data_IF_048779149916
#
_entry.id   IF_048779149916
#
_cell.length_a   1.000
_cell.length_b   1.000
_cell.length_c   1.000
_cell.angle_alpha   90.00
_cell.angle_beta   90.00
_cell.angle_gamma   90.00
#
_symmetry.space_group_name_H-M   'P 1'
#
loop_
_entity.id
_entity.type
_entity.pdbx_description
1 polymer ?
#
# COMPACT_ATOMS: atom_id res chain seq x y z
N UNK A 1 4.68 3.08 -5.57
CA UNK A 1 5.14 2.94 -6.69
C UNK A 1 6.38 2.69 -7.10
N UNK A 2 7.47 2.49 -6.54
CA UNK A 2 9.16 2.11 -6.43
C UNK A 2 8.76 0.54 -5.66
N UNK A 3 8.19 0.47 -4.82
CA UNK A 3 8.23 -0.45 -4.17
C UNK A 3 8.08 -1.53 -5.06
N UNK A 4 7.31 -1.40 -6.04
CA UNK A 4 6.82 -2.41 -6.98
C UNK A 4 8.36 -2.84 -7.97
N UNK A 5 9.17 -2.33 -8.42
CA UNK A 5 10.07 -2.15 -8.85
C UNK A 5 11.16 -3.18 -8.65
N UNK A 6 11.76 -3.66 -7.36
CA UNK A 6 12.43 -4.89 -7.12
C UNK A 6 11.31 -6.44 -6.70
N UNK A 7 10.16 -6.59 -7.12
CA UNK A 7 9.35 -7.27 -7.55
C UNK A 7 9.54 -7.43 -9.23
N UNK A 8 9.49 -6.94 -9.62
CA UNK A 8 9.68 -6.76 -11.78
C UNK A 8 10.77 -6.94 -11.85
N UNK A 9 12.15 -6.93 -11.26
CA UNK A 9 13.77 -7.22 -10.98
C UNK A 9 14.06 -8.47 -11.07
N UNK A 10 13.09 -8.79 -9.77
CA UNK A 10 13.47 -10.56 -9.34
C UNK A 10 12.45 -11.46 -10.51
N UNK A 11 11.58 -10.94 -11.55
CA UNK A 11 11.32 -11.63 -12.66
C UNK A 11 12.00 -11.73 -13.88
N UNK A 12 12.86 -10.39 -13.71
CA UNK A 12 13.78 -10.32 -14.85
C UNK A 12 13.42 -9.13 -16.14
N UNK A 13 12.40 -8.42 -15.52
CA UNK A 13 12.01 -6.95 -16.01
C UNK A 13 12.30 -5.57 -15.40
N UNK A 14 13.50 -5.29 -16.07
CA UNK A 14 13.99 -4.20 -15.21
C UNK A 14 13.71 -2.74 -15.80
N UNK A 15 13.41 -2.01 -14.79
CA UNK A 15 12.94 -0.72 -15.31
C UNK A 15 10.95 -0.86 -15.84
N UNK A 16 10.39 -1.95 -15.33
CA UNK A 16 8.76 -1.76 -15.69
C UNK A 16 8.15 -0.69 -15.32
N UNK A 17 8.20 -0.69 -13.87
CA UNK A 17 7.63 0.53 -13.70
C UNK A 17 8.82 1.84 -12.89
N UNK A 18 7.97 2.95 -12.64
CA UNK A 18 8.57 4.19 -12.46
C UNK A 18 7.54 5.07 -12.36
N UNK A 19 7.89 5.81 -11.48
CA UNK A 19 7.40 7.26 -10.82
C UNK A 19 8.18 8.25 -10.73
N UNK A 20 7.03 9.34 -11.44
CA UNK A 20 7.67 10.73 -11.77
C UNK A 20 6.82 12.12 -11.07
N UNK A 21 7.47 12.50 -10.83
CA UNK A 21 6.77 13.97 -10.63
C UNK A 21 6.05 14.71 -11.36
N UNK A 22 5.43 15.32 -10.54
CA UNK A 22 4.11 15.78 -11.82
C UNK A 22 4.72 17.16 -12.47
N UNK A 23 4.60 16.86 -13.72
CA UNK A 23 4.92 18.10 -14.57
C UNK A 23 4.96 18.86 -14.93
N UNK A 24 4.74 19.86 -13.95
CA UNK A 24 4.74 21.53 -13.34
C UNK A 24 4.83 22.11 -15.31
N UNK A 25 5.68 21.53 -16.06
CA UNK A 25 6.16 22.70 -17.00
C UNK A 25 5.49 22.21 -18.28
N UNK A 26 4.87 20.89 -18.16
CA UNK A 26 4.70 20.67 -19.27
C UNK A 26 2.78 20.76 -19.77
N UNK A 27 2.63 21.91 -20.73
CA UNK A 27 1.42 22.27 -21.04
C UNK A 27 0.51 21.06 -21.38
N UNK A 28 1.01 20.25 -21.87
CA UNK A 28 0.02 19.07 -22.48
C UNK A 28 -0.49 18.14 -21.81
N UNK A 29 0.41 18.16 -20.56
CA UNK A 29 -0.05 16.97 -19.52
C UNK A 29 -1.24 17.56 -19.04
N UNK A 30 -2.04 16.50 -18.92
CA UNK A 30 -3.51 16.65 -18.42
C UNK A 30 -3.52 15.08 -17.69
N UNK A 31 -3.84 15.19 -16.29
CA UNK A 31 -4.34 13.88 -15.50
C UNK A 31 -5.67 13.46 -15.93
N UNK A 32 -6.50 13.74 -16.57
CA UNK A 32 -7.53 13.48 -17.45
C UNK A 32 -7.91 12.87 -18.21
N UNK A 33 -6.63 13.35 -19.22
CA UNK A 33 -6.21 12.48 -20.36
C UNK A 33 -5.74 11.12 -20.10
N UNK A 34 -6.05 9.86 -20.95
CA UNK A 34 -5.80 8.17 -20.61
C UNK A 34 -4.36 8.32 -20.88
N UNK A 35 -3.60 8.94 -21.93
CA UNK A 35 -2.26 8.93 -21.90
C UNK A 35 -1.55 8.83 -20.57
N UNK A 36 -2.05 9.45 -19.79
CA UNK A 36 -1.40 9.43 -18.39
C UNK A 36 -1.77 9.44 -17.08
N UNK A 37 -1.15 7.88 -16.74
CA UNK A 37 -1.61 6.89 -15.16
C UNK A 37 -1.03 8.34 -14.47
N UNK A 38 -1.65 8.31 -13.22
CA UNK A 38 -1.66 9.27 -11.97
C UNK A 38 -1.54 8.76 -10.90
N UNK A 39 -1.12 9.06 -9.69
CA UNK A 39 -1.78 9.24 -8.04
C UNK A 39 -2.52 10.59 -7.95
N UNK A 40 -3.46 10.30 -7.65
CA UNK A 40 -4.24 11.89 -7.06
C UNK A 40 -5.13 11.81 -6.24
N UNK A 41 -4.40 12.80 -5.63
CA UNK A 41 -5.10 13.36 -4.18
C UNK A 41 -6.52 13.96 -4.62
N UNK A 42 -7.64 13.17 -3.85
CA UNK A 42 -8.86 14.00 -3.97
C UNK A 42 -9.33 14.16 -2.65
N UNK A 43 -9.83 15.58 -2.49
CA UNK A 43 -10.26 16.32 -1.33
C UNK A 43 -11.55 15.85 -0.69
N UNK A 44 -12.13 15.04 -1.10
CA UNK A 44 -13.61 14.55 -0.73
C UNK A 44 -13.58 13.97 0.70
N UNK A 45 -14.27 13.43 1.25
CA UNK A 45 -14.54 13.10 2.61
C UNK A 45 -14.88 11.18 2.37
N UNK A 46 -14.46 10.90 1.39
CA UNK A 46 -14.26 9.70 1.23
C UNK A 46 -13.34 8.62 2.39
N UNK A 47 -13.44 7.67 2.89
CA UNK A 47 -12.48 6.85 3.56
C UNK A 47 -12.32 5.39 2.49
N UNK A 48 -11.21 6.19 1.88
CA UNK A 48 -10.93 5.30 0.76
C UNK A 48 -9.52 5.38 0.13
N UNK A 49 -8.90 4.52 -0.56
CA UNK A 49 -8.86 4.46 -1.97
C UNK A 49 -9.23 3.91 -2.95
N UNK A 50 -8.13 3.77 -4.14
CA UNK A 50 -8.56 2.89 -4.66
C UNK A 50 -7.84 3.29 -6.35
N UNK A 51 -7.81 1.85 -7.00
CA UNK A 51 -6.60 1.71 -8.28
C UNK A 51 -7.52 1.04 -9.77
N UNK A 52 -8.04 2.31 -10.26
CA UNK A 52 -8.93 1.41 -11.33
C UNK A 52 -8.30 1.73 -12.42
N UNK A 53 -8.69 0.57 -12.96
CA UNK A 53 -7.95 0.40 -14.59
C UNK A 53 -8.51 0.41 -15.82
N UNK A 54 -7.71 1.41 -16.98
CA UNK A 54 -8.77 1.01 -18.16
C UNK A 54 -8.52 0.56 -19.43
N UNK A 55 -9.22 -0.64 -19.78
CA UNK A 55 -8.58 -2.11 -20.53
C UNK A 55 -9.54 -1.86 -21.87
N UNK A 56 -8.30 -2.21 -23.22
CA UNK A 56 -9.25 -2.42 -24.62
C UNK A 56 -10.13 -3.70 -24.23
N UNK A 57 -11.03 -3.79 -24.57
CA UNK A 57 -11.88 -4.62 -24.30
C UNK A 57 -11.64 -5.76 -25.71
N UNK A 58 -11.13 -5.71 -26.52
CA UNK A 58 -10.67 -6.47 -27.50
C UNK A 58 -9.25 -7.60 -27.44
N UNK A 59 -8.34 -6.83 -26.43
CA UNK A 59 -7.29 -7.45 -25.95
C UNK A 59 -6.73 -7.64 -24.55
N UNK A 60 -7.43 -7.18 -23.69
CA UNK A 60 -7.35 -6.88 -22.34
C UNK A 60 -5.93 -6.31 -21.78
N UNK A 61 -5.26 -5.54 -22.97
CA UNK A 61 -4.45 -4.27 -22.29
C UNK A 61 -4.61 -3.01 -21.81
N UNK A 62 -3.90 -3.03 -20.61
CA UNK A 62 -4.37 -1.70 -19.69
C UNK A 62 -3.67 -0.24 -20.68
N UNK A 63 -4.92 0.32 -20.70
CA UNK A 63 -4.37 1.69 -21.61
C UNK A 63 -4.11 2.69 -20.68
N UNK A 64 -5.20 2.55 -19.37
CA UNK A 64 -4.39 3.83 -18.53
C UNK A 64 -4.57 3.34 -17.26
N UNK A 65 -3.96 3.35 -16.21
CA UNK A 65 -4.62 3.52 -14.91
C UNK A 65 -4.39 4.28 -13.55
N UNK A 66 -5.03 4.44 -13.29
CA UNK A 66 -4.63 5.91 -11.81
C UNK A 66 -5.37 5.51 -10.47
N UNK A 67 -4.52 6.01 -9.51
CA UNK A 67 -4.61 5.13 -8.41
C UNK A 67 -5.64 6.88 -7.62
N UNK A 68 -6.52 6.61 -6.65
CA UNK A 68 -7.20 8.22 -6.21
C UNK A 68 -7.13 7.92 -4.60
N UNK A 69 -6.67 8.81 -3.89
CA UNK A 69 -6.43 8.93 -2.75
C UNK A 69 -7.56 10.05 -1.74
N UNK A 70 -8.30 9.45 -1.60
CA UNK A 70 -9.51 10.56 -0.71
C UNK A 70 -9.38 11.17 0.49
N UNK A 71 -9.43 12.31 0.71
CA UNK A 71 -8.90 12.96 2.34
C UNK A 71 -9.42 12.26 3.10
N UNK A 72 -10.04 11.43 4.05
CA UNK A 72 -10.05 10.50 5.06
C UNK A 72 -9.66 9.39 5.23
N UNK A 73 -9.11 8.73 3.97
CA UNK A 73 -7.80 7.78 3.94
C UNK A 73 -6.94 8.22 4.93
N UNK A 74 -6.23 9.48 5.51
CA UNK A 74 -5.38 9.44 6.55
C UNK A 74 -5.89 9.07 7.62
N UNK A 75 -7.26 9.86 7.77
CA UNK A 75 -7.92 8.90 9.12
C UNK A 75 -8.55 7.32 9.42
N UNK A 76 -8.40 6.61 8.09
CA UNK A 76 -9.03 5.59 7.79
C UNK A 76 -7.48 4.69 8.28
N UNK A 77 -6.20 4.82 8.25
CA UNK A 77 -5.37 4.49 8.05
C UNK A 77 -4.48 4.54 9.41
N UNK A 78 -4.62 5.79 9.74
CA UNK A 78 -4.40 6.01 11.71
C UNK A 78 -5.27 4.94 12.27
N UNK A 79 -6.68 5.28 12.49
CA UNK A 79 -7.51 4.22 13.14
C UNK A 79 -7.39 2.88 12.95
N UNK A 80 -7.13 2.18 11.72
CA UNK A 80 -6.30 0.81 11.93
C UNK A 80 -5.23 0.77 12.98
N UNK A 81 -4.03 1.46 12.32
CA UNK A 81 -3.15 1.03 13.08
C UNK A 81 -2.79 1.54 14.52
N UNK A 82 -4.23 2.63 15.20
CA UNK A 82 -4.42 2.75 16.58
C UNK A 82 -4.86 1.56 16.86
N UNK A 83 -5.73 0.68 16.52
CA UNK A 83 -6.98 -0.18 17.03
C UNK A 83 -6.19 -1.39 17.18
N UNK A 84 -5.51 -1.47 15.80
CA UNK A 84 -4.67 -2.71 16.10
C UNK A 84 -3.37 -2.79 16.93
N UNK A 85 -2.30 -2.02 17.00
CA UNK A 85 -1.33 -2.07 17.22
C UNK A 85 -0.88 -1.17 18.31
N UNK A 86 -1.83 -0.43 19.02
CA UNK A 86 -1.77 0.25 20.30
C UNK A 86 -1.17 -0.39 21.71
N UNK A 87 -1.43 -1.77 21.66
CA UNK A 87 -1.44 -2.14 22.90
C UNK A 87 0.04 -2.41 22.85
N UNK A 88 0.38 -2.91 21.62
CA UNK A 88 2.02 -3.50 21.98
C UNK A 88 2.99 -2.15 20.99
N UNK A 89 2.47 -1.33 20.30
CA UNK A 89 3.31 0.05 19.92
C UNK A 89 3.18 1.41 20.72
N UNK A 90 3.83 1.77 21.26
CA UNK A 90 3.91 3.03 22.23
C UNK A 90 3.69 4.40 21.02
N UNK A 91 4.14 4.13 19.94
CA UNK A 91 4.65 5.16 18.97
C UNK A 91 3.17 5.54 18.08
N UNK A 92 2.01 4.66 17.96
CA UNK A 92 0.40 4.69 17.46
C UNK A 92 0.30 5.44 19.05
N UNK A 93 0.46 5.32 20.24
CA UNK A 93 -0.68 6.30 20.91
C UNK A 93 -1.04 7.48 21.34
N UNK A 94 -1.01 8.17 19.95
CA UNK A 94 -0.86 9.52 19.41
C UNK A 94 -2.20 9.44 18.71
N UNK A 95 -2.63 11.51 18.89
CA UNK A 95 -4.04 11.42 18.05
C UNK A 95 -3.15 12.21 16.87
N UNK A 96 -2.33 12.77 16.81
CA UNK A 96 -1.47 12.81 15.21
C UNK A 96 -0.29 11.82 15.56
N UNK A 97 -0.14 10.92 14.32
CA UNK A 97 0.96 10.13 13.94
C UNK A 97 2.21 10.81 13.89
N UNK A 98 3.49 11.19 14.04
CA UNK A 98 4.72 10.85 13.23
C UNK A 98 4.53 10.48 11.90
N UNK A 99 5.36 11.71 10.95
CA UNK A 99 5.27 11.68 9.82
C UNK A 99 5.76 10.01 9.31
N UNK A 100 6.81 9.53 9.80
CA UNK A 100 7.45 8.18 9.14
C UNK A 100 6.36 7.24 9.51
N UNK A 101 5.60 7.00 10.79
CA UNK A 101 4.33 6.05 11.11
C UNK A 101 3.24 6.10 10.18
N UNK A 102 2.56 7.22 9.93
CA UNK A 102 1.67 7.86 8.93
C UNK A 102 2.28 7.68 7.08
N UNK A 103 3.45 7.72 7.12
CA UNK A 103 4.08 7.36 5.69
C UNK A 103 4.14 6.24 5.43
N UNK A 104 4.64 5.26 6.40
CA UNK A 104 4.59 3.67 6.53
C UNK A 104 3.03 3.13 6.14
N UNK A 105 2.11 3.76 6.77
CA UNK A 105 0.29 3.49 6.35
C UNK A 105 0.19 3.61 5.05
N UNK A 106 0.25 5.01 4.73
CA UNK A 106 -0.12 5.11 2.94
C UNK A 106 0.52 4.44 2.32
N UNK A 107 1.54 4.41 2.68
CA UNK A 107 2.89 3.29 1.63
C UNK A 107 2.28 2.35 1.43
N UNK A 108 1.41 1.52 2.57
CA UNK A 108 0.77 0.32 1.96
C UNK A 108 -0.60 0.25 1.24
N UNK A 109 -0.84 1.30 1.43
CA UNK A 109 -2.36 1.81 0.52
C UNK A 109 -1.90 1.57 -0.77
N UNK A 110 -1.22 2.48 -0.79
CA UNK A 110 -1.07 2.99 -2.24
C UNK A 110 -0.04 1.97 -3.21
N UNK A 111 0.87 0.72 -2.27
CA UNK A 111 1.19 -0.24 -2.79
C UNK A 111 0.14 -1.34 -3.20
N UNK A 112 -0.75 -1.67 -2.66
CA UNK A 112 -1.89 -2.43 -2.61
C UNK A 112 -2.92 -1.61 -4.04
N UNK A 113 -3.06 -0.68 -4.10
CA UNK A 113 -3.80 -0.12 -5.14
C UNK A 113 -2.89 0.39 -6.42
N UNK A 114 -1.62 0.56 -6.39
CA UNK A 114 -0.88 0.47 -7.73
C UNK A 114 -0.86 -1.17 -8.53
N UNK A 115 -1.27 -2.37 -7.12
CA UNK A 115 -1.67 -3.69 -7.74
C UNK A 115 -2.80 -3.67 -8.53
N UNK A 116 -3.53 -3.21 -8.14
CA UNK A 116 -4.64 -3.02 -8.94
C UNK A 116 -4.37 -2.66 -10.25
N UNK A 117 -4.06 -1.66 -10.16
CA UNK A 117 -3.55 -0.75 -11.53
C UNK A 117 -2.53 -2.03 -12.16
N UNK A 118 -1.99 -2.94 -12.19
CA UNK A 118 -1.22 -4.23 -12.61
C UNK A 118 -2.68 -5.43 -12.70
N UNK A 119 -3.78 -5.12 -12.64
CA UNK A 119 -4.65 -6.13 -12.97
C UNK A 119 -4.38 -7.22 -11.95
N UNK A 120 -4.00 -6.98 -10.33
CA UNK A 120 -4.09 -7.82 -9.77
C UNK A 120 -5.33 -7.85 -8.62
N UNK A 121 -5.74 -9.10 -8.33
CA UNK A 121 -7.18 -9.21 -7.60
C UNK A 121 -6.63 -9.11 -5.90
N UNK A 122 -7.52 -8.90 -4.80
CA UNK A 122 -7.05 -9.37 -3.78
C UNK A 122 -6.94 -10.80 -3.49
N UNK A 123 -5.57 -11.54 -2.96
CA UNK A 123 -5.14 -12.37 -2.68
C UNK A 123 -4.82 -12.86 -0.85
N UNK A 124 -6.62 -12.95 -0.12
CA UNK A 124 -6.28 -13.11 1.52
C UNK A 124 -6.11 -14.58 2.07
N UNK A 125 -5.31 -15.00 1.05
CA UNK A 125 -4.49 -16.44 0.68
C UNK A 125 -3.12 -16.21 1.66
N UNK A 126 -3.05 -14.95 1.05
CA UNK A 126 -1.38 -14.48 1.63
C UNK A 126 -1.29 -14.63 3.06
N UNK A 127 -1.92 -13.85 4.20
CA UNK A 127 -2.27 -13.57 5.37
C UNK A 127 -2.88 -15.35 6.29
N UNK A 128 -3.49 -15.77 5.27
CA UNK A 128 -4.29 -17.38 5.94
C UNK A 128 -3.06 -18.27 5.95
N UNK A 129 -2.26 -18.43 5.34
CA UNK A 129 -0.93 -18.98 4.98
C UNK A 129 0.19 -18.96 6.08
N UNK A 130 0.19 -17.92 6.63
CA UNK A 130 0.59 -17.46 7.74
C UNK A 130 0.74 -18.37 9.20
N UNK A 131 1.40 -19.43 9.88
CA UNK A 131 1.07 -19.46 10.98
C UNK A 131 1.28 -18.49 11.92
N UNK A 132 0.34 -18.01 12.80
CA UNK A 132 -0.11 -16.64 13.94
C UNK A 132 1.43 -16.86 14.99
N UNK A 133 1.91 -17.77 15.02
CA UNK A 133 3.04 -18.27 16.23
C UNK A 133 4.67 -17.25 15.41
N UNK A 134 4.40 -16.96 13.79
CA UNK A 134 5.39 -16.64 13.06
C UNK A 134 5.18 -14.71 12.96
N UNK A 135 4.10 -14.77 13.23
CA UNK A 135 3.55 -12.98 13.74
C UNK A 135 4.55 -12.33 14.90
N UNK A 136 4.95 -13.52 16.10
CA UNK A 136 5.50 -12.83 16.85
C UNK A 136 7.01 -12.97 16.65
N UNK A 137 7.40 -13.27 15.47
CA UNK A 137 8.85 -13.79 15.49
C UNK A 137 9.25 -12.34 14.64
N UNK A 138 10.67 -11.90 15.53
CA UNK A 138 11.84 -11.14 14.73
C UNK A 138 12.04 -10.95 13.37
N UNK A 139 12.54 -12.45 13.10
CA UNK A 139 13.48 -12.54 11.65
C UNK A 139 12.04 -13.13 10.67
N UNK A 140 10.98 -13.55 11.08
CA UNK A 140 10.17 -13.55 9.81
C UNK A 140 9.30 -12.37 9.73
N UNK A 141 8.92 -11.41 10.61
CA UNK A 141 7.85 -10.19 10.69
C UNK A 141 8.73 -9.13 9.44
N UNK A 142 10.33 -9.44 10.05
CA UNK A 142 11.47 -8.40 9.05
C UNK A 142 11.33 -9.00 7.75
N UNK A 143 11.09 -10.26 7.35
CA UNK A 143 11.38 -10.50 6.32
C UNK A 143 9.80 -10.64 5.40
N UNK A 144 9.14 -11.22 5.92
CA UNK A 144 8.12 -11.27 5.10
C UNK A 144 6.75 -10.48 5.71
N UNK A 145 7.00 -9.64 6.62
CA UNK A 145 6.09 -8.93 6.89
C UNK A 145 4.63 -9.66 7.61
N UNK A 146 3.26 -9.64 7.55
CA UNK A 146 2.22 -10.13 8.34
C UNK A 146 1.64 -10.44 6.66
N UNK A 147 1.74 -10.65 5.52
CA UNK A 147 1.78 -11.14 4.69
C UNK A 147 2.40 -11.56 3.17
N UNK A 148 2.19 -12.83 3.07
CA UNK A 148 3.33 -13.05 1.58
C UNK A 148 2.58 -12.69 0.55
N UNK A 149 1.10 -11.42 0.22
CA UNK A 149 0.68 -10.95 -0.66
C UNK A 149 0.18 -9.44 -0.62
N UNK A 150 0.23 -8.73 -0.94
CA UNK A 150 0.53 -6.83 -0.51
C UNK A 150 -1.16 -6.64 -1.30
N UNK A 151 -1.55 -7.71 -2.00
CA UNK A 151 -2.73 -7.65 -2.16
C UNK A 151 -4.16 -8.25 -1.19
N UNK A 152 -3.39 -9.01 0.32
CA UNK A 152 -4.41 -8.57 1.39
C UNK A 152 -4.31 -7.49 2.00
N UNK A 153 -5.65 -8.01 2.75
CA UNK A 153 -6.09 -6.90 4.10
C UNK A 153 -5.31 -7.24 5.82
N UNK A 154 -4.32 -7.88 5.33
CA UNK A 154 -3.97 -8.59 6.55
C UNK A 154 -3.57 -7.31 7.34
N UNK A 155 -3.24 -5.72 6.87
CA UNK A 155 -3.29 -4.83 7.44
C UNK A 155 -1.49 -4.27 8.46
N UNK A 156 -2.53 -4.85 9.57
CA UNK A 156 -1.10 -4.23 10.86
C UNK A 156 -1.24 -5.84 11.40
N UNK A 157 0.27 -5.85 12.45
CA UNK A 157 0.15 -7.02 13.26
C UNK A 157 -0.25 -6.97 14.89
N UNK A 158 -1.74 -7.29 14.64
CA UNK A 158 -2.80 -6.98 15.94
C UNK A 158 -2.51 -8.69 16.84
N UNK A 159 -1.22 -9.46 16.45
CA UNK A 159 -1.19 -10.31 17.06
C UNK A 159 -0.04 -10.30 17.91
N UNK A 160 0.97 -9.45 17.79
CA UNK A 160 1.92 -8.91 18.60
C UNK A 160 1.77 -8.23 19.98
N UNK A 161 2.09 -8.70 20.67
CA UNK A 161 1.83 -8.34 22.52
C UNK A 161 2.65 -7.37 22.80
N UNK A 162 2.74 -6.31 23.95
CA UNK A 162 3.32 -5.65 24.68
C UNK A 162 4.97 -6.37 24.93
N UNK A 163 6.47 -5.80 24.44
CA UNK A 163 7.72 -5.97 24.46
C UNK A 163 8.02 -6.89 23.21
N UNK A 164 7.33 -7.04 22.28
CA UNK A 164 7.89 -8.00 20.60
C UNK A 164 8.44 -6.52 19.54
N UNK A 165 7.69 -5.50 19.78
CA UNK A 165 8.31 -4.43 19.13
C UNK A 165 9.48 -4.04 19.71
N UNK A 166 10.06 -4.02 21.12
CA UNK A 166 11.91 -3.95 21.09
C UNK A 166 12.29 -4.97 20.70
N UNK A 167 11.52 -6.17 20.30
CA UNK A 167 12.42 -7.57 19.95
C UNK A 167 12.65 -7.44 19.03
N UNK A 168 11.90 -6.00 18.13
CA UNK A 168 12.12 -6.22 16.47
C UNK A 168 11.09 -6.74 15.70
N UNK A 169 9.85 -7.54 16.46
CA UNK A 169 8.62 -7.76 15.47
C UNK A 169 7.82 -6.71 15.03
N UNK A 170 7.87 -7.18 13.54
CA UNK A 170 7.13 -5.99 12.68
C UNK A 170 5.39 -6.14 12.45
#
# INVERSE_FOLDING_TARGET
VEEWKDAFERIGFKNAIMAKDFPVDDPEFDPDNIKYSCIRYSPSQVENAMGPSWTDPRTGEILNASVYLYHNLIQLVHDWRFLQTSPADPDVRKVIFDEDVLGDCIRYVVSHEVGHCLALMHNMSGSASIPTDSLRSPSFTQKYGTTYSIMDYARNNYIAQPGDKERGVR
#
